data_IF_528810868968
#
_entry.id   IF_528810868968
#
_cell.length_a   1.000
_cell.length_b   1.000
_cell.length_c   1.000
_cell.angle_alpha   90.00
_cell.angle_beta   90.00
_cell.angle_gamma   90.00
#
_symmetry.space_group_name_H-M   'P 1'
#
loop_
_entity.id
_entity.type
_entity.pdbx_description
1 polymer ?
#
# COMPACT_ATOMS: atom_id res chain seq x y z
N UNK A 1 29.45 -32.11 25.00
CA UNK A 1 29.36 -31.31 26.50
C UNK A 1 27.83 -31.39 26.58
N UNK A 2 26.77 -31.51 27.83
CA UNK A 2 25.57 -32.39 28.15
C UNK A 2 24.60 -31.05 27.58
N UNK A 3 23.49 -32.06 27.24
CA UNK A 3 22.06 -31.24 26.67
C UNK A 3 21.56 -30.31 27.56
N UNK A 4 20.41 -29.20 27.24
CA UNK A 4 19.77 -28.62 28.51
C UNK A 4 18.96 -28.47 27.25
N UNK A 5 17.53 -28.86 27.56
CA UNK A 5 15.77 -28.80 27.95
C UNK A 5 15.68 -27.23 28.21
N UNK A 6 14.68 -26.87 27.31
CA UNK A 6 13.74 -25.64 28.08
C UNK A 6 12.29 -25.69 27.17
N UNK A 7 11.34 -26.49 27.70
CA UNK A 7 9.88 -26.79 27.49
C UNK A 7 9.01 -26.03 28.01
N UNK A 8 7.83 -25.84 27.18
CA UNK A 8 6.81 -24.58 26.79
C UNK A 8 6.15 -24.51 28.13
N UNK A 9 5.08 -23.11 27.90
CA UNK A 9 3.74 -23.78 27.71
C UNK A 9 2.91 -23.06 27.60
N UNK A 10 1.57 -23.49 26.54
CA UNK A 10 0.59 -22.50 25.94
C UNK A 10 -0.13 -21.97 26.94
N UNK A 11 -0.85 -20.96 26.81
CA UNK A 11 -2.22 -20.48 27.77
C UNK A 11 -3.58 -20.01 26.82
N UNK A 12 -4.52 -20.73 26.55
CA UNK A 12 -5.65 -20.51 25.93
C UNK A 12 -6.44 -19.42 26.50
N UNK A 13 -7.31 -18.57 26.20
CA UNK A 13 -8.45 -18.13 26.75
C UNK A 13 -9.64 -17.57 25.63
N UNK A 14 -10.18 -18.33 25.90
CA UNK A 14 -11.89 -17.95 25.15
C UNK A 14 -12.76 -17.03 25.94
N UNK A 15 -13.07 -15.89 24.44
CA UNK A 15 -14.53 -14.84 25.13
C UNK A 15 -15.28 -15.18 24.06
N UNK A 16 -16.70 -16.16 23.80
CA UNK A 16 -17.42 -15.72 23.40
C UNK A 16 -18.81 -14.80 24.06
N UNK A 17 -19.22 -13.51 23.58
CA UNK A 17 -20.38 -13.08 23.83
C UNK A 17 -21.37 -12.94 22.88
N UNK A 18 -22.75 -13.14 23.52
CA UNK A 18 -24.09 -13.27 22.41
C UNK A 18 -25.11 -12.28 23.17
N UNK A 19 -25.69 -11.83 22.24
CA UNK A 19 -26.61 -11.32 22.55
C UNK A 19 -27.19 -10.32 21.12
N UNK A 20 -28.13 -10.72 20.11
CA UNK A 20 -29.68 -10.95 20.26
C UNK A 20 -30.65 -9.79 20.92
N UNK A 21 -31.55 -9.05 19.67
CA UNK A 21 -33.19 -8.43 19.47
C UNK A 21 -33.40 -7.70 18.35
N UNK A 22 -34.10 -8.16 18.01
CA UNK A 22 -35.13 -7.50 16.56
C UNK A 22 -36.16 -6.30 17.47
N UNK A 23 -36.38 -5.37 16.58
CA UNK A 23 -37.89 -4.60 16.74
C UNK A 23 -37.95 -3.91 15.58
N UNK A 24 -38.57 -3.81 14.54
CA UNK A 24 -40.27 -4.03 14.78
C UNK A 24 -40.52 -2.69 14.88
N UNK A 25 -40.49 -1.75 14.10
CA UNK A 25 -41.21 -0.69 13.69
C UNK A 25 -41.92 -0.64 11.93
N UNK A 26 -43.03 -1.14 12.14
CA UNK A 26 -43.96 -0.78 11.13
C UNK A 26 -44.92 0.67 11.63
N UNK A 27 -44.95 1.59 10.72
CA UNK A 27 -46.33 2.53 11.22
C UNK A 27 -45.73 4.02 11.17
N UNK A 28 -45.98 4.70 10.33
CA UNK A 28 -47.36 5.66 10.45
C UNK A 28 -47.92 5.62 8.60
N UNK A 29 -49.06 5.61 8.16
CA UNK A 29 -49.42 5.92 6.96
C UNK A 29 -49.36 7.84 6.88
N UNK A 30 -48.98 8.25 5.54
CA UNK A 30 -50.27 9.20 5.12
C UNK A 30 -50.15 8.91 3.77
N UNK A 31 -51.55 8.46 3.48
CA UNK A 31 -52.27 8.69 2.35
C UNK A 31 -52.93 9.72 1.62
N UNK A 32 -52.74 10.73 0.62
CA UNK A 32 -53.22 10.98 -0.23
C UNK A 32 -52.86 12.61 -0.50
N UNK A 33 -53.42 13.31 -1.28
CA UNK A 33 -53.69 12.87 -3.28
C UNK A 33 -52.83 13.24 -4.05
N UNK A 34 -53.09 12.22 -4.67
CA UNK A 34 -53.06 12.91 -6.49
C UNK A 34 -53.07 13.91 -6.93
N UNK A 35 -52.52 14.40 -7.35
CA UNK A 35 -53.01 15.99 -7.84
C UNK A 35 -51.55 16.51 -8.93
N UNK A 36 -52.15 15.94 -10.22
CA UNK A 36 -52.01 16.95 -11.39
C UNK A 36 -50.34 17.83 -11.12
N UNK A 37 -49.56 16.88 -12.50
CA UNK A 37 -48.70 17.33 -13.62
C UNK A 37 -48.28 18.99 -13.34
N UNK A 38 -47.08 19.52 -12.76
CA UNK A 38 -46.47 20.78 -13.06
C UNK A 38 -44.99 20.18 -13.55
N UNK A 39 -44.26 20.12 -14.94
CA UNK A 39 -43.43 19.97 -15.31
C UNK A 39 -43.02 21.69 -15.70
N UNK A 40 -42.01 21.74 -14.78
CA UNK A 40 -40.96 22.74 -15.32
C UNK A 40 -39.73 22.60 -14.88
N UNK A 41 -39.24 22.97 -15.70
CA UNK A 41 -37.15 23.42 -15.46
C UNK A 41 -36.36 22.44 -14.75
N UNK A 42 -35.05 21.51 -16.09
CA UNK A 42 -34.19 21.50 -15.61
C UNK A 42 -33.48 22.27 -15.33
N UNK A 43 -33.19 22.36 -13.88
CA UNK A 43 -31.50 22.45 -13.85
C UNK A 43 -30.89 21.75 -13.01
N UNK A 44 -29.99 21.42 -14.12
CA UNK A 44 -28.51 20.98 -14.58
C UNK A 44 -27.66 21.77 -12.98
N UNK A 45 -27.98 21.30 -12.03
CA UNK A 45 -27.13 22.26 -11.33
C UNK A 45 -26.84 21.21 -10.02
N UNK A 46 -25.24 20.83 -10.56
CA UNK A 46 -23.97 20.39 -9.00
C UNK A 46 -24.46 19.11 -8.76
N UNK A 47 -24.11 17.81 -9.34
CA UNK A 47 -23.79 17.01 -8.35
C UNK A 47 -23.40 17.52 -6.61
N UNK A 48 -23.84 16.98 -5.92
CA UNK A 48 -22.67 17.28 -4.30
C UNK A 48 -21.53 16.32 -4.42
N UNK A 49 -20.24 17.39 -4.97
CA UNK A 49 -19.07 17.09 -4.93
C UNK A 49 -19.03 17.14 -3.04
N UNK A 50 -19.49 16.02 -2.56
CA UNK A 50 -19.35 15.51 -0.86
C UNK A 50 -17.84 15.20 -1.73
N UNK A 51 -16.94 15.92 -1.50
CA UNK A 51 -15.43 15.87 -1.66
C UNK A 51 -15.67 14.97 -0.10
N UNK A 52 -15.08 13.09 -0.33
CA UNK A 52 -14.77 12.91 0.75
C UNK A 52 -13.53 13.49 1.34
N UNK A 53 -13.59 14.01 2.19
CA UNK A 53 -12.76 14.10 3.47
C UNK A 53 -11.56 12.70 3.61
N UNK A 54 -9.90 12.75 3.16
CA UNK A 54 -9.45 11.29 3.40
C UNK A 54 -9.78 10.88 4.41
N UNK A 55 -10.62 9.50 4.49
CA UNK A 55 -10.83 9.16 5.61
C UNK A 55 -9.66 7.99 5.74
N UNK A 56 -8.43 8.54 6.83
CA UNK A 56 -7.18 8.10 7.25
C UNK A 56 -7.98 6.65 7.63
N UNK A 57 -8.34 5.32 7.35
CA UNK A 57 -8.07 4.39 7.69
C UNK A 57 -8.37 3.43 6.64
N UNK A 58 -7.72 1.87 6.35
CA UNK A 58 -7.44 0.87 5.26
C UNK A 58 -8.76 0.24 5.30
N UNK A 59 -9.72 0.49 4.33
CA UNK A 59 -10.71 -0.60 4.24
C UNK A 59 -10.55 -1.25 3.32
N UNK A 60 -10.76 -2.71 3.29
CA UNK A 60 -10.07 -4.03 2.66
C UNK A 60 -10.81 -3.35 1.10
N UNK A 61 -9.44 -3.27 0.18
CA UNK A 61 -9.83 -2.93 -0.89
C UNK A 61 -8.98 -1.57 -1.24
N UNK A 62 -8.18 -0.71 -0.05
CA UNK A 62 -7.69 0.61 -0.27
C UNK A 62 -6.18 0.13 0.27
N UNK A 63 -5.41 0.39 -1.11
CA UNK A 63 -4.20 -0.24 -1.37
C UNK A 63 -3.36 1.14 -0.15
N UNK A 64 -2.42 1.43 0.37
CA UNK A 64 -1.83 2.07 1.12
C UNK A 64 -0.94 2.96 0.19
N UNK A 65 -1.61 4.62 0.58
CA UNK A 65 -1.41 5.49 -0.36
C UNK A 65 -0.44 6.47 0.29
N UNK A 66 0.88 6.70 0.28
CA UNK A 66 1.55 7.52 1.47
C UNK A 66 3.01 7.85 1.17
N UNK A 67 3.78 8.61 2.03
CA UNK A 67 5.26 8.71 1.97
C UNK A 67 5.75 7.70 2.60
N UNK A 68 7.12 7.30 1.78
CA UNK A 68 7.70 6.28 2.53
C UNK A 68 8.77 7.09 3.63
N UNK A 69 7.98 6.44 4.74
CA UNK A 69 8.66 7.11 6.06
C UNK A 69 8.68 5.90 7.58
N UNK A 70 9.38 6.49 8.20
CA UNK A 70 9.54 5.32 9.85
C UNK A 70 8.09 4.81 9.91
N UNK A 71 6.84 5.42 9.81
CA UNK A 71 5.76 4.35 10.39
C UNK A 71 5.27 3.49 9.26
N UNK A 72 5.62 3.88 7.83
CA UNK A 72 5.47 2.90 6.66
C UNK A 72 6.64 1.83 6.83
N UNK A 73 7.54 2.10 7.39
CA UNK A 73 8.94 0.82 7.44
C UNK A 73 9.03 -0.04 8.96
N UNK A 74 8.06 0.42 9.82
CA UNK A 74 7.89 -0.16 11.16
C UNK A 74 6.46 -1.52 10.22
N UNK A 75 5.68 -0.36 9.87
CA UNK A 75 4.46 -1.55 9.53
C UNK A 75 4.29 -2.49 8.53
N UNK A 76 5.71 -2.19 7.77
CA UNK A 76 5.55 -2.98 6.40
C UNK A 76 5.03 -4.13 6.13
N UNK A 77 5.65 -4.94 7.43
CA UNK A 77 5.21 -6.31 7.32
C UNK A 77 4.20 -6.95 7.40
N UNK A 78 3.02 -5.50 7.52
CA UNK A 78 1.45 -5.99 7.31
C UNK A 78 1.00 -5.98 6.34
N UNK A 79 1.52 -5.28 5.17
CA UNK A 79 1.62 -4.78 3.73
C UNK A 79 2.10 -5.77 2.77
N UNK A 80 2.80 -6.71 3.20
CA UNK A 80 3.45 -7.88 2.28
C UNK A 80 2.52 -8.69 1.84
N UNK A 81 2.66 -8.84 0.30
CA UNK A 81 2.20 -9.44 -0.68
C UNK A 81 0.94 -8.56 -1.04
N UNK A 82 0.61 -7.17 -0.13
CA UNK A 82 -0.07 -6.30 -0.95
C UNK A 82 0.64 -5.02 -1.61
N UNK A 83 -0.56 -4.36 -2.27
CA UNK A 83 -0.23 -3.19 -3.27
C UNK A 83 -0.31 -2.18 -2.81
N UNK A 84 0.93 -1.72 -2.74
CA UNK A 84 1.23 0.07 -1.97
C UNK A 84 0.90 1.22 -2.76
N UNK A 85 1.07 2.40 -3.03
CA UNK A 85 1.65 3.65 -3.61
C UNK A 85 2.50 4.53 -2.57
N UNK A 86 3.65 4.68 -2.70
CA UNK A 86 4.79 5.34 -1.77
C UNK A 86 5.22 6.33 -2.64
N UNK A 87 5.08 7.78 -1.82
CA UNK A 87 6.15 8.67 -2.47
C UNK A 87 7.22 8.68 -1.56
N UNK A 88 8.38 9.09 -2.44
CA UNK A 88 9.94 8.92 -1.22
C UNK A 88 10.75 9.43 -3.06
N UNK A 89 12.19 10.08 -2.31
CA UNK A 89 13.02 10.35 -3.02
C UNK A 89 14.03 8.97 -3.30
N UNK A 90 14.47 9.17 -4.25
CA UNK A 90 15.71 8.03 -5.14
C UNK A 90 17.04 8.60 -4.27
N UNK A 91 17.30 7.26 -3.60
CA UNK A 91 18.79 7.06 -3.09
C UNK A 91 19.89 7.67 -3.82
N UNK A 92 19.99 6.19 -4.60
CA UNK A 92 20.47 5.80 -5.44
C UNK A 92 19.51 4.66 -7.03
N UNK A 93 20.37 4.62 -7.90
CA UNK A 93 20.18 3.69 -9.32
C UNK A 93 20.92 2.68 -9.40
N UNK A 94 19.96 1.41 -9.39
CA UNK A 94 20.79 0.19 -9.17
C UNK A 94 20.44 -0.52 -10.71
N UNK A 95 21.25 -0.68 -11.90
CA UNK A 95 21.49 -0.84 -12.75
C UNK A 95 20.43 -0.12 -14.25
N UNK A 96 19.40 -0.93 -14.62
CA UNK A 96 18.32 -0.29 -15.34
C UNK A 96 17.00 -0.47 -15.04
N UNK A 97 16.75 -1.74 -14.19
CA UNK A 97 15.50 -1.79 -13.93
C UNK A 97 15.14 -1.74 -11.79
N UNK A 98 16.94 -1.54 -11.25
CA UNK A 98 16.40 -1.33 -9.99
C UNK A 98 16.88 0.28 -9.56
N UNK A 99 16.20 0.33 -8.23
CA UNK A 99 16.49 2.07 -7.76
C UNK A 99 16.40 1.52 -6.38
N UNK A 100 16.54 2.12 -5.52
CA UNK A 100 16.84 2.71 -4.15
C UNK A 100 15.73 3.79 -3.28
N UNK A 101 14.67 3.59 -2.83
CA UNK A 101 14.38 4.70 -2.51
C UNK A 101 14.42 4.87 -1.21
N UNK A 102 14.88 6.50 -0.37
CA UNK A 102 14.86 6.32 0.52
C UNK A 102 13.12 7.48 1.25
N UNK A 103 13.60 7.59 2.61
CA UNK A 103 12.65 8.76 3.34
C UNK A 103 12.60 9.81 2.44
N UNK A 104 11.71 10.76 2.44
CA UNK A 104 11.66 12.00 2.18
C UNK A 104 12.70 12.71 3.05
N UNK A 105 13.32 14.47 2.04
CA UNK A 105 14.51 14.55 2.87
C UNK A 105 14.18 15.12 4.38
N UNK A 106 12.59 14.84 5.13
CA UNK A 106 12.97 15.62 6.38
C UNK A 106 12.79 14.13 7.02
N UNK A 107 12.65 13.07 6.92
CA UNK A 107 12.73 11.81 7.40
C UNK A 107 14.00 10.73 6.99
N UNK A 108 14.81 11.06 7.52
CA UNK A 108 15.50 9.07 7.60
C UNK A 108 15.36 8.01 7.65
N UNK A 109 14.79 7.27 6.98
CA UNK A 109 14.63 5.79 7.06
C UNK A 109 15.51 4.74 6.52
N UNK A 110 15.31 3.44 6.69
CA UNK A 110 16.49 2.43 5.82
C UNK A 110 15.69 2.53 4.78
N UNK A 111 16.93 2.19 3.86
CA UNK A 111 16.44 2.15 2.01
C UNK A 111 16.18 1.24 2.22
N UNK A 112 14.77 1.73 1.25
CA UNK A 112 13.95 0.24 0.06
C UNK A 112 14.46 0.17 -1.27
N UNK A 113 14.48 -1.30 -1.41
CA UNK A 113 14.83 -1.66 -3.05
C UNK A 113 13.51 -1.74 -3.00
N UNK A 114 13.45 -0.90 -4.96
CA UNK A 114 12.55 -1.18 -6.19
C UNK A 114 12.93 -1.41 -6.60
N UNK A 115 11.93 -2.84 -7.15
CA UNK A 115 12.21 -3.44 -8.77
C UNK A 115 11.25 -2.94 -9.82
N UNK A 116 11.94 -2.62 -10.51
CA UNK A 116 10.70 -2.81 -11.90
C UNK A 116 11.28 -3.33 -13.40
N UNK A 117 10.00 -3.95 -13.81
CA UNK A 117 10.12 -4.58 -15.27
C UNK A 117 9.27 -4.16 -16.33
N UNK A 118 9.65 -2.52 -16.55
CA UNK A 118 8.74 -1.77 -17.15
C UNK A 118 9.87 -0.85 -18.40
N UNK A 119 9.48 0.08 -19.09
CA UNK A 119 10.11 0.74 -19.68
C UNK A 119 10.51 1.75 -18.89
N UNK A 120 11.61 1.57 -19.25
CA UNK A 120 13.27 2.60 -18.41
C UNK A 120 12.80 4.10 -18.14
N UNK A 121 12.22 4.26 -16.48
CA UNK A 121 11.89 5.69 -15.85
C UNK A 121 13.58 6.37 -16.01
N UNK A 122 13.32 7.86 -16.67
CA UNK A 122 15.05 8.62 -16.34
C UNK A 122 14.81 9.29 -14.88
N UNK A 123 15.31 8.53 -13.93
CA UNK A 123 15.36 8.55 -12.77
C UNK A 123 16.13 8.62 -12.30
N UNK A 124 16.83 9.85 -11.60
CA UNK A 124 18.24 10.44 -11.01
C UNK A 124 18.24 10.62 -9.40
N UNK A 125 19.41 10.34 -8.83
CA UNK A 125 19.19 10.41 -7.65
C UNK A 125 19.02 11.76 -6.81
N UNK A 126 18.14 11.83 -5.60
CA UNK A 126 17.70 13.08 -5.62
C UNK A 126 16.41 13.61 -5.81
N UNK A 127 15.75 12.62 -6.85
CA UNK A 127 14.19 12.94 -7.54
C UNK A 127 13.40 12.19 -6.48
N UNK A 128 11.90 13.16 -6.39
CA UNK A 128 10.95 12.31 -5.59
C UNK A 128 9.99 11.59 -6.87
N UNK A 129 9.81 10.24 -6.49
CA UNK A 129 9.53 9.17 -7.41
C UNK A 129 7.75 9.40 -6.55
N UNK A 130 7.14 8.77 -7.07
CA UNK A 130 6.00 7.83 -6.96
C UNK A 130 6.19 6.20 -7.79
N UNK A 131 5.83 5.39 -6.51
CA UNK A 131 6.16 3.89 -6.48
C UNK A 131 4.94 3.33 -6.69
N UNK A 132 4.01 2.50 -7.48
CA UNK A 132 2.75 1.80 -7.32
C UNK A 132 3.78 0.80 -7.41
N UNK A 133 3.29 -0.55 -6.44
CA UNK A 133 3.58 -1.66 -6.46
C UNK A 133 3.20 -2.76 -5.03
N UNK A 134 3.67 -4.17 -5.18
CA UNK A 134 3.15 -5.07 -3.88
C UNK A 134 4.83 -4.81 -2.93
N UNK A 135 4.55 -5.21 -1.74
CA UNK A 135 5.75 -5.12 -0.78
C UNK A 135 6.11 -7.12 -0.87
N UNK A 136 7.44 -6.73 -0.93
CA UNK A 136 7.81 -8.82 -0.69
C UNK A 136 8.50 -8.48 0.56
N UNK A 137 8.36 -9.54 1.18
CA UNK A 137 9.40 -9.96 2.67
C UNK A 137 10.92 -9.89 2.38
N UNK A 138 11.01 -10.58 1.41
CA UNK A 138 12.55 -10.98 1.15
C UNK A 138 12.97 -10.82 0.09
N UNK A 139 13.62 -10.00 -0.97
CA UNK A 139 14.57 -10.39 -2.24
C UNK A 139 15.59 -11.62 -2.48
N UNK A 140 15.23 -12.35 -3.13
CA UNK A 140 15.74 -13.82 -3.61
C UNK A 140 15.44 -13.54 -4.91
N UNK A 141 16.55 -13.23 -5.80
CA UNK A 141 16.43 -13.53 -7.28
C UNK A 141 16.67 -15.02 -7.97
N UNK A 142 16.40 -15.93 -7.10
CA UNK A 142 16.40 -17.14 -7.56
C UNK A 142 14.75 -17.47 -7.88
N UNK A 143 14.00 -17.23 -6.68
CA UNK A 143 12.56 -16.95 -6.72
C UNK A 143 12.04 -15.98 -8.09
N UNK A 144 12.53 -15.41 -8.58
CA UNK A 144 11.90 -14.33 -9.61
C UNK A 144 12.07 -15.21 -11.37
N UNK A 145 11.45 -15.15 -12.16
CA UNK A 145 11.36 -15.53 -13.65
C UNK A 145 12.86 -15.39 -14.05
N UNK A 146 12.84 -16.36 -15.38
CA UNK A 146 14.34 -16.40 -15.23
C UNK A 146 14.70 -15.41 -16.18
N UNK A 147 14.02 -14.48 -17.06
CA UNK A 147 14.41 -13.45 -17.41
C UNK A 147 15.04 -12.20 -16.32
N UNK A 148 13.76 -12.05 -15.03
CA UNK A 148 14.41 -11.33 -14.28
C UNK A 148 15.43 -11.73 -13.38
N UNK A 149 15.55 -13.20 -13.25
CA UNK A 149 16.86 -13.81 -12.64
C UNK A 149 18.05 -13.01 -12.86
N UNK A 150 18.19 -13.16 -14.51
CA UNK A 150 19.50 -12.97 -15.69
C UNK A 150 19.50 -11.16 -14.99
N UNK A 151 18.75 -9.96 -14.97
CA UNK A 151 18.48 -8.53 -14.22
C UNK A 151 19.35 -8.67 -12.93
N UNK A 152 19.03 -9.17 -12.05
CA UNK A 152 18.49 -8.86 -10.83
C UNK A 152 19.89 -10.00 -9.93
N UNK A 153 20.57 -10.83 -10.72
CA UNK A 153 21.73 -11.75 -10.03
C UNK A 153 23.05 -10.87 -9.83
N UNK A 154 23.10 -9.77 -10.30
CA UNK A 154 24.41 -9.02 -10.36
C UNK A 154 24.91 -8.72 -8.98
N UNK A 155 26.64 -8.36 -8.74
CA UNK A 155 26.85 -7.78 -7.30
C UNK A 155 26.42 -6.62 -6.78
N UNK A 156 25.89 -5.82 -7.74
CA UNK A 156 24.75 -4.92 -6.70
C UNK A 156 23.90 -4.82 -6.54
N UNK A 157 23.03 -5.70 -6.46
CA UNK A 157 21.97 -6.65 -5.76
C UNK A 157 22.42 -7.36 -4.37
N UNK A 158 23.14 -7.42 -4.45
CA UNK A 158 23.81 -8.66 -3.16
C UNK A 158 23.84 -8.32 -1.69
N UNK A 159 23.49 -6.61 -1.57
CA UNK A 159 24.24 -6.31 -0.63
C UNK A 159 22.12 -6.26 -0.18
N UNK A 160 21.13 -6.48 -0.81
CA UNK A 160 19.74 -5.93 -0.78
C UNK A 160 19.17 -8.03 -0.77
N UNK A 161 19.89 -8.64 -0.80
CA UNK A 161 19.68 -10.26 -0.91
C UNK A 161 18.98 -10.11 0.70
N UNK A 162 17.96 -11.18 0.65
CA UNK A 162 17.22 -10.94 2.30
C UNK A 162 16.42 -9.80 2.91
N UNK A 163 16.14 -8.57 2.10
CA UNK A 163 15.66 -7.30 2.22
C UNK A 163 14.34 -7.53 1.61
N UNK A 164 13.74 -7.04 2.60
CA UNK A 164 12.30 -6.71 1.88
C UNK A 164 12.54 -5.03 0.40
N UNK A 165 11.58 -5.52 -0.20
CA UNK A 165 11.96 -5.19 -1.54
C UNK A 165 10.20 -4.73 -2.24
N UNK A 166 10.02 -3.93 -2.89
CA UNK A 166 9.15 -3.61 -3.71
C UNK A 166 8.71 -3.98 -5.12
N UNK A 167 8.31 -4.79 -5.66
CA UNK A 167 7.87 -5.20 -6.84
C UNK A 167 6.78 -3.73 -7.47
N UNK A 168 7.08 -3.11 -8.33
CA UNK A 168 6.49 -1.90 -8.82
C UNK A 168 6.16 -2.52 -9.89
N UNK A 169 4.90 -2.16 -10.04
CA UNK A 169 3.89 -1.80 -11.73
C UNK A 169 3.93 -0.82 -12.00
N UNK A 170 4.49 0.58 -11.14
CA UNK A 170 4.60 1.52 -11.97
C UNK A 170 5.08 2.80 -11.07
N UNK A 171 6.66 3.32 -12.09
CA UNK A 171 7.05 4.03 -11.08
C UNK A 171 7.12 5.82 -11.75
N UNK A 172 7.27 6.59 -11.22
CA UNK A 172 6.30 7.93 -12.02
C UNK A 172 7.11 9.17 -10.89
N UNK A 173 7.85 10.18 -12.26
CA UNK A 173 8.33 11.34 -11.30
C UNK A 173 7.39 12.14 -10.90
N UNK A 174 7.93 12.68 -9.86
CA UNK A 174 6.66 13.70 -9.65
C UNK A 174 7.47 15.29 -9.63
N UNK A 175 6.64 15.95 -10.28
CA UNK A 175 6.89 17.65 -10.25
C UNK A 175 8.00 17.84 -8.83
N UNK A 176 8.98 18.81 -8.58
CA UNK A 176 9.48 19.37 -7.60
C UNK A 176 8.39 20.38 -7.39
N UNK A 177 7.63 20.64 -6.09
CA UNK A 177 7.07 21.62 -6.03
C UNK A 177 7.47 23.17 -5.20
#
# INVERSE_FOLDING_TARGET
>A
MTVRERRSPARTAAAALAAAAGLGLAGCSTEGPETGTDVEDVSEGEVLESSPAPENGPTTGDTFAGTYDQDFHDERETYVGQQVTLSAEVDDVIGDDGLVIAGAAENTVDPLLVLYDMDRVDVEEGQVVEVVGTVQQSFDPSTLDDQAQEDFTDELYQDHEQQPYVEASSVRLLPEQ
#
